data_IF_139012224656
#
_entry.id   IF_139012224656
#
_cell.length_a   1.000
_cell.length_b   1.000
_cell.length_c   1.000
_cell.angle_alpha   90.00
_cell.angle_beta   90.00
_cell.angle_gamma   90.00
#
_symmetry.space_group_name_H-M   'P 1'
#
loop_
_entity.id
_entity.type
_entity.pdbx_description
1 polymer ?
#
# COMPACT_ATOMS: atom_id res chain seq x y z
N UNK A 1 23.13 -38.54 -31.86
CA UNK A 1 24.67 -38.52 -30.82
C UNK A 1 24.16 -37.59 -29.70
N UNK A 2 24.63 -39.06 -28.41
CA UNK A 2 24.34 -39.20 -27.02
C UNK A 2 25.98 -38.48 -26.60
N UNK A 3 25.67 -37.45 -26.05
CA UNK A 3 26.87 -37.20 -24.89
C UNK A 3 26.51 -37.21 -23.98
N UNK A 4 26.84 -37.94 -22.88
CA UNK A 4 27.04 -37.96 -21.52
C UNK A 4 28.16 -37.13 -20.72
N UNK A 5 28.00 -36.35 -19.55
CA UNK A 5 28.89 -35.57 -19.26
C UNK A 5 28.68 -36.08 -17.76
N UNK A 6 29.82 -36.37 -17.42
CA UNK A 6 29.56 -37.73 -15.88
C UNK A 6 29.65 -36.94 -14.34
N UNK A 7 28.95 -35.77 -13.62
CA UNK A 7 29.66 -35.35 -12.72
C UNK A 7 27.70 -35.48 -12.23
N UNK A 8 26.93 -36.68 -12.39
CA UNK A 8 25.63 -36.84 -11.40
C UNK A 8 26.09 -37.17 -9.68
N UNK A 9 25.72 -36.17 -9.12
CA UNK A 9 25.70 -35.80 -7.88
C UNK A 9 24.43 -35.98 -7.38
N UNK A 10 23.96 -37.07 -6.78
CA UNK A 10 22.21 -37.44 -6.32
C UNK A 10 21.78 -36.26 -4.95
N UNK A 11 20.86 -35.57 -5.99
CA UNK A 11 20.14 -34.70 -4.99
C UNK A 11 18.91 -35.33 -5.17
N UNK A 12 18.16 -35.51 -4.03
CA UNK A 12 16.68 -36.46 -3.49
C UNK A 12 16.03 -35.22 -3.91
N UNK A 13 15.17 -35.61 -5.29
CA UNK A 13 13.51 -35.36 -5.26
C UNK A 13 12.86 -35.14 -3.95
N UNK A 14 12.63 -33.54 -3.82
CA UNK A 14 11.51 -33.60 -2.99
C UNK A 14 10.80 -32.38 -3.48
N UNK A 15 9.72 -32.88 -4.64
CA UNK A 15 8.94 -32.37 -5.66
C UNK A 15 7.68 -32.19 -4.66
N UNK A 16 8.26 -30.52 -4.15
CA UNK A 16 7.36 -29.88 -3.18
C UNK A 16 6.32 -29.32 -4.11
N UNK A 17 5.36 -29.87 -4.90
CA UNK A 17 3.90 -29.63 -5.67
C UNK A 17 3.81 -28.32 -4.28
N UNK A 18 3.65 -27.06 -5.33
CA UNK A 18 3.20 -25.81 -5.14
C UNK A 18 1.63 -25.51 -4.78
N UNK A 19 0.82 -26.04 -4.22
CA UNK A 19 -0.55 -26.46 -3.79
C UNK A 19 -0.78 -24.93 -3.75
N UNK A 20 -1.37 -23.79 -3.98
CA UNK A 20 -2.36 -22.63 -4.01
C UNK A 20 -3.18 -22.55 -2.79
N UNK A 21 -2.08 -22.43 -1.72
CA UNK A 21 -2.65 -22.06 -0.21
C UNK A 21 -3.71 -20.94 -0.42
N UNK A 22 -4.99 -21.67 -0.33
CA UNK A 22 -6.25 -20.65 0.10
C UNK A 22 -6.32 -20.48 1.57
N UNK A 23 -5.73 -18.93 1.81
CA UNK A 23 -5.88 -18.87 2.63
C UNK A 23 -7.02 -18.39 3.43
N UNK A 24 -7.58 -19.61 4.50
CA UNK A 24 -8.54 -19.72 5.54
C UNK A 24 -8.66 -18.24 6.21
N UNK A 25 -9.88 -17.55 6.13
CA UNK A 25 -10.23 -16.33 6.98
C UNK A 25 -10.58 -17.09 8.64
N UNK A 26 -9.69 -16.35 9.54
CA UNK A 26 -10.31 -16.31 10.57
C UNK A 26 -11.93 -15.83 11.01
N UNK A 27 -13.03 -17.08 11.18
CA UNK A 27 -14.46 -16.45 11.79
C UNK A 27 -14.48 -15.49 12.26
N UNK A 28 -13.22 -14.63 12.91
CA UNK A 28 -13.58 -13.41 13.64
C UNK A 28 -13.07 -12.27 12.64
N UNK A 29 -12.92 -12.46 11.28
CA UNK A 29 -12.97 -11.41 10.16
C UNK A 29 -14.63 -10.78 9.95
N UNK A 30 -14.85 -9.34 10.52
CA UNK A 30 -15.86 -8.96 10.05
C UNK A 30 -16.09 -9.27 8.62
N UNK A 31 -17.14 -9.56 8.14
CA UNK A 31 -18.39 -9.79 6.65
C UNK A 31 -17.66 -8.61 5.64
N UNK A 32 -17.12 -7.39 6.21
CA UNK A 32 -17.14 -6.48 5.57
C UNK A 32 -15.61 -6.42 4.71
N UNK A 33 -14.99 -7.59 4.89
CA UNK A 33 -13.70 -7.66 4.89
C UNK A 33 -13.13 -8.78 4.01
N UNK A 34 -14.20 -9.80 4.12
CA UNK A 34 -14.27 -10.69 2.79
C UNK A 34 -14.68 -10.63 1.75
N UNK A 35 -14.44 -11.90 0.90
CA UNK A 35 -14.30 -11.73 -0.28
C UNK A 35 -15.96 -11.66 -0.86
N UNK A 36 -16.52 -11.50 -1.54
CA UNK A 36 -18.06 -11.24 -2.27
C UNK A 36 -18.12 -12.62 -3.29
N UNK A 37 -17.02 -13.34 -3.59
CA UNK A 37 -16.72 -14.63 -4.51
C UNK A 37 -16.31 -15.50 -3.49
N UNK A 38 -16.49 -16.94 -4.10
CA UNK A 38 -15.90 -18.19 -3.73
C UNK A 38 -14.33 -18.02 -3.78
N UNK A 39 -13.74 -19.17 -3.42
CA UNK A 39 -12.32 -18.96 -3.75
C UNK A 39 -11.71 -18.93 -4.71
N UNK A 40 -10.54 -18.29 -5.26
CA UNK A 40 -10.60 -18.09 -6.80
C UNK A 40 -9.66 -19.24 -7.05
N UNK A 41 -9.84 -20.35 -7.71
CA UNK A 41 -8.83 -21.54 -8.20
C UNK A 41 -8.53 -21.66 -9.38
N UNK A 42 -7.17 -21.38 -9.73
CA UNK A 42 -6.72 -21.19 -11.13
C UNK A 42 -5.98 -22.19 -11.88
N UNK A 43 -6.32 -22.80 -12.44
CA UNK A 43 -5.39 -23.66 -13.11
C UNK A 43 -3.95 -23.51 -13.73
N UNK A 44 -3.05 -24.40 -13.22
CA UNK A 44 -1.90 -24.04 -13.86
C UNK A 44 -1.53 -23.62 -15.42
N UNK A 45 -2.23 -23.54 -16.42
CA UNK A 45 -2.67 -22.91 -17.53
C UNK A 45 -2.85 -21.84 -17.75
N UNK A 46 -3.96 -21.37 -16.80
CA UNK A 46 -4.23 -20.25 -16.47
C UNK A 46 -3.55 -19.54 -15.77
N UNK A 47 -2.81 -19.61 -15.12
CA UNK A 47 -1.98 -18.62 -14.15
C UNK A 47 -0.77 -18.53 -15.31
N UNK A 48 -0.38 -19.56 -15.68
CA UNK A 48 0.48 -18.91 -16.80
C UNK A 48 -0.07 -18.37 -18.43
N UNK A 49 -1.10 -18.22 -18.64
CA UNK A 49 -1.20 -17.21 -19.75
C UNK A 49 -1.78 -15.42 -19.18
N UNK A 50 -2.27 -15.65 -17.46
CA UNK A 50 -2.28 -14.51 -17.02
C UNK A 50 -0.91 -14.16 -16.41
N UNK A 51 0.48 -14.52 -16.33
CA UNK A 51 1.72 -14.27 -16.36
C UNK A 51 2.14 -14.13 -17.85
N UNK A 52 1.94 -14.54 -18.59
CA UNK A 52 2.41 -13.95 -20.03
C UNK A 52 1.34 -12.56 -20.45
N UNK A 53 0.59 -12.40 -20.02
CA UNK A 53 -0.80 -11.21 -20.18
C UNK A 53 0.12 -10.24 -19.69
N UNK A 54 0.72 -10.46 -18.26
CA UNK A 54 1.44 -9.49 -17.28
C UNK A 54 2.40 -9.37 -18.04
N UNK A 55 3.26 -9.87 -18.68
CA UNK A 55 4.59 -9.75 -19.03
C UNK A 55 4.42 -8.78 -20.62
N UNK A 56 3.34 -9.22 -21.03
CA UNK A 56 3.24 -8.51 -22.66
C UNK A 56 2.90 -7.18 -22.27
N UNK A 57 1.83 -6.73 -21.36
CA UNK A 57 1.11 -5.20 -20.47
C UNK A 57 2.24 -4.45 -20.01
N UNK A 58 3.30 -4.68 -19.43
CA UNK A 58 4.40 -4.57 -18.69
C UNK A 58 5.26 -3.70 -19.96
N UNK A 59 5.77 -4.96 -20.90
CA UNK A 59 6.48 -4.51 -22.36
C UNK A 59 5.61 -3.14 -23.01
N UNK A 60 4.62 -3.44 -23.58
CA UNK A 60 3.83 -2.43 -24.12
C UNK A 60 3.85 -1.18 -23.40
N UNK A 61 3.99 -0.69 -22.14
CA UNK A 61 3.36 -0.09 -21.29
C UNK A 61 4.75 1.01 -21.17
N UNK A 62 5.91 -0.33 -20.47
CA UNK A 62 7.20 0.35 -20.85
C UNK A 62 7.31 1.19 -22.13
N UNK A 63 7.16 0.64 -22.77
CA UNK A 63 8.00 1.16 -24.72
C UNK A 63 6.44 2.65 -24.55
N UNK A 64 5.21 2.69 -24.53
CA UNK A 64 4.32 3.49 -24.30
C UNK A 64 5.16 4.96 -23.38
N UNK A 65 5.51 4.47 -22.03
CA UNK A 65 6.30 5.20 -21.33
C UNK A 65 7.06 5.96 -21.92
N UNK A 66 8.34 4.88 -22.72
CA UNK A 66 9.19 5.82 -23.09
C UNK A 66 9.61 6.73 -24.82
N UNK A 67 8.28 6.17 -25.08
CA UNK A 67 7.96 7.26 -26.29
C UNK A 67 7.39 8.68 -25.73
N UNK A 68 6.76 8.69 -24.44
CA UNK A 68 6.31 9.44 -23.89
C UNK A 68 7.38 10.63 -23.42
N UNK A 69 8.37 9.93 -22.74
CA UNK A 69 9.20 10.65 -22.26
C UNK A 69 10.69 10.99 -23.10
N UNK A 70 10.98 10.21 -24.16
CA UNK A 70 12.33 10.32 -24.76
C UNK A 70 11.26 11.16 -26.30
N UNK A 71 10.61 10.80 -26.97
CA UNK A 71 10.53 10.97 -28.24
C UNK A 71 9.27 12.31 -27.59
N UNK A 72 8.83 12.56 -27.10
CA UNK A 72 7.96 13.66 -27.00
C UNK A 72 8.55 14.76 -25.57
N UNK A 73 9.42 13.80 -25.35
CA UNK A 73 9.98 14.76 -24.21
C UNK A 73 9.22 15.39 -22.96
N UNK A 74 8.74 14.44 -22.67
CA UNK A 74 7.74 14.53 -21.53
C UNK A 74 6.72 15.50 -21.41
N UNK A 75 6.06 16.03 -22.27
CA UNK A 75 5.41 17.39 -22.94
C UNK A 75 4.10 16.57 -22.88
N UNK A 76 3.22 16.93 -22.83
CA UNK A 76 1.57 16.64 -23.18
C UNK A 76 1.22 17.76 -23.83
N UNK A 77 0.63 16.90 -24.63
CA UNK A 77 -0.09 17.56 -26.33
C UNK A 77 -1.32 18.16 -25.57
N UNK A 78 -1.86 19.34 -25.80
CA UNK A 78 -2.98 20.36 -25.03
C UNK A 78 -4.08 20.29 -26.19
N UNK A 79 -3.70 19.78 -26.96
CA UNK A 79 -4.94 19.62 -28.44
C UNK A 79 -5.53 18.43 -28.53
N UNK A 80 -5.07 17.21 -27.90
CA UNK A 80 -4.93 15.94 -27.66
C UNK A 80 -5.94 16.30 -26.19
N UNK A 81 -4.83 16.62 -24.99
CA UNK A 81 -5.34 16.68 -23.77
C UNK A 81 -5.69 17.35 -22.81
N UNK A 82 -7.14 17.30 -22.68
CA UNK A 82 -7.42 18.22 -21.56
C UNK A 82 -7.69 18.39 -20.23
N UNK A 83 -7.29 19.41 -19.67
CA UNK A 83 -7.10 19.48 -18.08
C UNK A 83 -8.48 18.58 -17.20
N UNK A 84 -8.51 18.34 -16.22
CA UNK A 84 -9.58 17.56 -15.77
C UNK A 84 -9.51 17.87 -14.31
N UNK A 85 -7.86 17.93 -13.57
CA UNK A 85 -7.74 18.44 -12.11
C UNK A 85 -6.63 18.37 -11.73
N UNK A 86 -6.12 18.47 -10.72
CA UNK A 86 -4.52 18.14 -10.26
C UNK A 86 -4.54 18.14 -8.46
N UNK A 87 -3.65 17.47 -8.00
CA UNK A 87 -3.74 17.35 -6.89
C UNK A 87 -1.78 17.18 -6.49
N UNK A 88 -1.58 17.89 -5.43
CA UNK A 88 -0.33 18.32 -5.33
C UNK A 88 0.54 18.84 -6.81
N UNK A 89 2.09 17.90 -7.15
CA UNK A 89 2.12 18.02 -8.51
C UNK A 89 1.60 17.12 -9.54
N UNK A 90 0.68 16.43 -9.16
CA UNK A 90 0.31 15.62 -9.95
C UNK A 90 -0.75 16.06 -10.89
N UNK A 91 -1.01 16.41 -12.33
CA UNK A 91 -2.07 16.86 -13.42
C UNK A 91 -2.92 15.37 -13.75
N UNK A 92 -4.39 15.41 -14.39
CA UNK A 92 -4.33 14.70 -14.75
C UNK A 92 -5.32 15.11 -16.01
N UNK A 93 -5.37 14.70 -16.98
CA UNK A 93 -6.23 15.20 -18.37
C UNK A 93 -6.66 14.11 -18.52
N UNK A 94 -7.87 14.51 -19.56
CA UNK A 94 -8.74 13.48 -20.29
C UNK A 94 -8.33 13.78 -22.21
N UNK A 95 -8.00 12.45 -22.64
CA UNK A 95 -8.02 12.51 -24.04
C UNK A 95 -9.66 13.27 -24.55
N UNK A 96 -9.27 14.27 -25.36
CA UNK A 96 -10.66 14.84 -26.25
C UNK A 96 -11.09 13.31 -26.92
N UNK A 97 -12.34 13.45 -27.10
CA UNK A 97 -13.02 12.88 -28.56
C UNK A 97 -12.93 12.79 -29.84
N UNK A 98 -11.74 12.21 -30.46
CA UNK A 98 -11.87 12.94 -31.94
C UNK A 98 -13.20 13.07 -32.63
N UNK A 99 -13.27 14.14 -33.27
CA UNK A 99 -14.49 14.23 -34.09
C UNK A 99 -14.73 13.13 -35.41
N UNK A 100 -15.30 12.21 -35.00
CA UNK A 100 -15.64 11.11 -35.87
C UNK A 100 -16.17 11.57 -37.23
N UNK A 101 -16.32 12.35 -38.29
CA UNK A 101 -16.76 12.55 -39.42
C UNK A 101 -17.29 11.35 -40.14
N UNK A 102 -18.02 10.48 -39.92
CA UNK A 102 -19.07 9.70 -40.40
C UNK A 102 -20.15 9.28 -40.65
N UNK A 103 -20.84 9.44 -41.56
CA UNK A 103 -21.91 9.80 -42.03
C UNK A 103 -22.93 8.23 -42.02
N UNK A 104 -23.10 7.51 -41.18
CA UNK A 104 -23.66 5.99 -40.98
C UNK A 104 -24.62 6.06 -40.06
N UNK A 105 -25.90 5.96 -39.68
CA UNK A 105 -26.21 5.45 -38.40
C UNK A 105 -26.69 4.26 -37.89
N UNK A 106 -26.11 3.22 -38.87
CA UNK A 106 -26.73 1.95 -38.35
C UNK A 106 -25.43 0.82 -38.58
N UNK A 107 -25.10 0.60 -37.19
CA UNK A 107 -23.97 -0.62 -36.90
C UNK A 107 -22.97 0.22 -36.17
N UNK A 108 -22.88 -0.15 -35.00
CA UNK A 108 -21.70 -0.60 -34.03
C UNK A 108 -21.93 -0.47 -32.38
N UNK A 109 -21.96 -2.10 -32.57
CA UNK A 109 -21.43 -2.44 -30.87
C UNK A 109 -19.94 -1.88 -30.86
N UNK A 110 -19.98 -0.99 -29.71
CA UNK A 110 -19.55 -0.03 -29.02
C UNK A 110 -18.11 0.36 -29.54
N UNK A 111 -17.31 1.09 -30.67
CA UNK A 111 -16.54 1.24 -30.81
C UNK A 111 -15.63 1.09 -30.32
N UNK A 112 -14.39 0.68 -30.06
CA UNK A 112 -13.06 0.91 -29.03
C UNK A 112 -12.76 2.74 -28.83
N UNK A 113 -13.58 3.44 -30.16
CA UNK A 113 -13.34 5.09 -30.37
C UNK A 113 -13.87 5.74 -29.09
N UNK A 114 -14.42 5.11 -28.24
CA UNK A 114 -15.19 5.67 -27.04
C UNK A 114 -15.23 5.74 -25.38
N UNK A 115 -13.98 4.83 -25.48
CA UNK A 115 -13.66 4.43 -24.28
C UNK A 115 -12.87 6.03 -23.48
N UNK A 116 -13.29 6.80 -22.58
CA UNK A 116 -12.54 7.27 -21.78
C UNK A 116 -11.29 7.15 -20.95
N UNK A 117 -10.51 7.81 -21.19
CA UNK A 117 -8.44 7.91 -21.18
C UNK A 117 -8.26 9.28 -20.34
N UNK A 118 -7.78 8.36 -19.09
CA UNK A 118 -7.13 9.42 -18.17
C UNK A 118 -5.47 9.26 -18.49
N UNK A 119 -5.12 10.74 -18.11
CA UNK A 119 -3.38 10.53 -18.02
C UNK A 119 -3.29 11.53 -17.08
N UNK A 120 -2.13 10.91 -16.57
CA UNK A 120 -2.06 11.40 -15.15
C UNK A 120 0.00 11.77 -15.29
N UNK A 121 0.44 13.33 -15.09
CA UNK A 121 1.77 13.32 -15.15
C UNK A 121 2.08 14.31 -13.90
N UNK A 122 3.48 14.53 -13.78
CA UNK A 122 3.81 15.60 -12.62
C UNK A 122 4.45 14.29 -11.87
N UNK A 123 4.95 14.55 -10.68
CA UNK A 123 6.20 14.82 -9.48
C UNK A 123 5.56 13.99 -7.89
N UNK A 124 6.27 13.33 -7.30
CA UNK A 124 5.85 13.34 -5.87
C UNK A 124 7.59 13.45 -5.19
N UNK A 125 7.65 13.65 -4.01
CA UNK A 125 8.71 13.80 -3.06
C UNK A 125 8.56 12.93 -2.73
N UNK A 126 10.07 11.98 -2.61
CA UNK A 126 10.52 10.70 -2.30
C UNK A 126 11.66 9.96 -3.86
N UNK A 127 11.85 8.89 -2.78
CA UNK A 127 12.55 7.88 -3.66
C UNK A 127 11.83 6.84 -4.37
N UNK A 128 12.38 6.31 -5.76
CA UNK A 128 11.68 5.32 -5.93
C UNK A 128 11.29 4.20 -5.18
N UNK A 129 11.87 4.03 -4.48
CA UNK A 129 12.00 2.64 -3.74
C UNK A 129 10.79 3.06 -2.90
N UNK A 130 10.61 3.73 -2.17
CA UNK A 130 9.93 4.85 -1.34
C UNK A 130 8.32 4.31 -2.01
N UNK A 131 8.49 5.21 -3.19
CA UNK A 131 7.18 5.00 -4.23
C UNK A 131 6.60 3.52 -3.80
N UNK A 132 7.55 2.54 -4.25
CA UNK A 132 7.26 1.18 -4.52
C UNK A 132 6.92 0.33 -3.23
N UNK A 133 7.36 0.67 -2.31
CA UNK A 133 6.92 -0.06 -0.68
C UNK A 133 5.96 0.35 -0.34
N UNK A 134 4.80 1.76 -0.86
CA UNK A 134 4.36 2.61 -0.53
C UNK A 134 2.94 1.53 -1.39
N UNK A 135 3.54 1.54 -2.63
CA UNK A 135 2.56 0.74 -3.70
C UNK A 135 2.06 -0.59 -3.59
N UNK A 136 3.34 -1.60 -3.13
CA UNK A 136 3.31 -2.89 -3.16
C UNK A 136 2.53 -3.25 -1.79
N UNK A 137 1.07 -4.05 -2.04
CA UNK A 137 0.36 -4.80 -1.32
C UNK A 137 -0.32 -5.81 -1.69
N UNK A 138 0.40 -7.12 -1.69
CA UNK A 138 -0.03 -8.43 -1.78
C UNK A 138 -0.80 -9.10 -1.35
N UNK A 139 -1.27 -8.59 0.10
CA UNK A 139 -2.43 -9.36 0.84
C UNK A 139 -3.63 -8.25 1.36
N UNK A 140 -4.89 -8.82 1.08
CA UNK A 140 -5.39 -8.39 1.22
C UNK A 140 -5.92 -7.15 2.62
N UNK A 141 -4.86 -8.00 3.67
CA UNK A 141 -4.41 -6.56 5.12
C UNK A 141 -3.74 -5.86 4.63
N UNK A 142 -2.50 -5.74 3.70
CA UNK A 142 -1.82 -4.30 3.52
C UNK A 142 -2.67 -3.92 2.33
N UNK A 143 -3.43 -4.28 1.87
CA UNK A 143 -4.22 -3.27 0.56
C UNK A 143 -5.49 -2.40 1.67
N UNK A 144 -5.66 -3.27 3.08
CA UNK A 144 -6.38 -2.08 3.68
C UNK A 144 -5.30 -1.15 4.64
N UNK A 145 -4.54 -1.77 5.14
CA UNK A 145 -3.19 -0.67 5.40
C UNK A 145 -3.06 0.45 4.87
N UNK A 146 -2.80 0.24 3.58
CA UNK A 146 -3.01 0.96 2.17
C UNK A 146 -3.81 2.25 2.07
N UNK A 147 -5.27 1.89 1.79
CA UNK A 147 -6.50 2.44 1.99
C UNK A 147 -6.79 3.39 3.18
N UNK A 148 -5.87 2.99 4.24
CA UNK A 148 -5.81 3.35 5.67
C UNK A 148 -5.17 5.23 5.80
N UNK A 149 -4.58 4.95 4.50
CA UNK A 149 -3.40 6.21 4.77
C UNK A 149 -3.61 6.85 3.45
N UNK A 150 -3.87 6.24 2.24
CA UNK A 150 -4.03 6.95 1.17
C UNK A 150 -5.44 8.00 0.79
N UNK A 151 -6.33 6.73 1.24
CA UNK A 151 -7.87 7.20 1.35
C UNK A 151 -8.15 7.74 -0.18
N UNK A 152 -8.32 6.80 -0.85
CA UNK A 152 -8.40 6.82 -2.30
C UNK A 152 -10.07 6.16 -2.47
N UNK A 153 -11.12 6.44 -1.46
CA UNK A 153 -12.20 6.41 -1.90
C UNK A 153 -12.55 4.98 -2.24
N UNK A 154 -11.53 4.25 -2.29
CA UNK A 154 -12.00 2.33 -1.92
C UNK A 154 -13.15 1.91 -0.55
N UNK A 155 -14.39 1.43 -0.48
CA UNK A 155 -14.58 1.05 0.47
C UNK A 155 -14.39 -0.39 0.83
N UNK A 156 -14.37 -0.88 -0.09
CA UNK A 156 -13.49 -2.52 0.03
C UNK A 156 -13.23 -3.20 -0.37
N UNK A 157 -12.21 -4.20 -0.55
CA UNK A 157 -10.88 -4.65 -1.44
C UNK A 157 -11.01 -5.75 -0.78
N UNK A 158 -10.45 -6.89 -1.57
CA UNK A 158 -9.24 -8.06 -1.18
C UNK A 158 -8.95 -8.65 -2.77
N UNK A 159 -7.79 -9.51 -1.86
CA UNK A 159 -7.04 -10.16 -2.70
C UNK A 159 -7.84 -11.48 -3.19
N UNK A 160 -7.67 -12.33 -4.28
CA UNK A 160 -8.49 -12.82 -4.86
C UNK A 160 -7.90 -14.23 -5.11
N UNK A 161 -6.64 -14.02 -5.67
CA UNK A 161 -5.45 -15.14 -5.66
C UNK A 161 -4.19 -14.61 -5.77
N UNK A 162 -3.25 -15.26 -5.40
CA UNK A 162 -1.93 -14.81 -5.69
C UNK A 162 -0.66 -15.77 -6.59
N UNK A 163 -0.32 -15.19 -7.61
CA UNK A 163 0.92 -15.88 -8.75
C UNK A 163 1.50 -15.61 -8.32
N UNK A 164 2.07 -15.03 -8.31
CA UNK A 164 3.91 -14.38 -8.49
C UNK A 164 3.65 -13.40 -6.62
N UNK A 165 4.11 -13.88 -5.79
CA UNK A 165 4.43 -13.34 -4.37
C UNK A 165 5.64 -12.86 -4.72
N UNK A 166 6.21 -11.40 -3.79
CA UNK A 166 7.13 -10.87 -3.76
C UNK A 166 8.08 -12.14 -2.93
N UNK A 167 9.86 -11.65 -3.67
CA UNK A 167 10.84 -12.65 -2.94
C UNK A 167 11.75 -11.59 -2.15
N UNK A 168 12.71 -11.73 -1.32
CA UNK A 168 13.74 -11.18 -0.73
C UNK A 168 14.26 -10.27 -1.53
N UNK A 169 14.77 -10.82 -2.79
CA UNK A 169 15.19 -10.09 -3.87
C UNK A 169 14.75 -9.44 -4.65
N UNK A 170 13.51 -9.34 -4.97
CA UNK A 170 12.29 -8.71 -5.61
C UNK A 170 11.20 -7.98 -4.95
N UNK A 171 11.66 -7.48 -3.50
CA UNK A 171 10.34 -7.20 -2.80
C UNK A 171 9.38 -6.69 -2.99
N UNK A 172 9.85 -5.88 -4.55
CA UNK A 172 8.73 -4.97 -5.26
C UNK A 172 7.63 -5.47 -6.40
N UNK A 173 8.10 -7.19 -6.48
CA UNK A 173 7.62 -7.81 -7.77
C UNK A 173 6.28 -8.37 -7.23
N UNK A 174 5.29 -8.11 -7.54
CA UNK A 174 4.45 -9.08 -7.39
C UNK A 174 2.87 -9.36 -8.41
N UNK A 175 2.31 -10.26 -8.80
CA UNK A 175 1.14 -10.76 -9.56
C UNK A 175 0.24 -11.43 -8.88
N UNK A 176 -1.11 -10.67 -8.76
CA UNK A 176 -1.91 -10.97 -8.07
C UNK A 176 -3.55 -11.01 -8.81
N UNK A 177 -4.10 -11.57 -8.37
CA UNK A 177 -5.51 -11.43 -9.05
C UNK A 177 -6.15 -10.74 -7.91
N UNK A 178 -7.11 -9.61 -7.92
CA UNK A 178 -7.43 -8.37 -6.77
C UNK A 178 -8.98 -8.33 -7.51
N UNK A 179 -10.23 -7.98 -6.22
CA UNK A 179 -11.10 -7.15 -6.14
C UNK A 179 -11.41 -5.66 -5.72
N UNK A 180 -12.00 -4.80 -5.99
CA UNK A 180 -12.35 -3.46 -5.39
C UNK A 180 -13.67 -3.10 -5.99
N UNK A 181 -14.48 -2.64 -4.71
CA UNK A 181 -15.63 -1.88 -4.97
C UNK A 181 -15.40 -0.28 -5.15
N UNK A 182 -15.81 0.22 -5.90
CA UNK A 182 -15.73 1.62 -6.34
C UNK A 182 -17.17 2.42 -6.24
N UNK A 183 -16.93 3.71 -5.28
CA UNK A 183 -18.60 3.92 -5.39
C UNK A 183 -18.91 5.32 -6.61
N UNK A 184 -19.72 5.24 -7.41
CA UNK A 184 -20.45 6.89 -7.38
C UNK A 184 -20.46 7.45 -6.45
N UNK A 185 -20.52 9.00 -7.67
CA UNK A 185 -20.98 10.43 -6.99
C UNK A 185 -22.05 9.98 -5.95
N UNK A 186 -22.31 10.42 -4.59
CA UNK A 186 -23.64 10.71 -4.10
C UNK A 186 -24.95 11.18 -4.61
N UNK A 187 -24.43 12.17 -5.52
CA UNK A 187 -25.92 12.73 -6.67
C UNK A 187 -26.60 11.65 -7.62
N UNK A 188 -25.75 11.18 -8.20
CA UNK A 188 -25.96 10.08 -9.14
C UNK A 188 -26.45 8.58 -8.57
N UNK A 189 -26.28 7.94 -7.51
CA UNK A 189 -26.09 6.81 -6.74
C UNK A 189 -27.50 6.59 -6.85
N UNK A 190 -28.74 7.24 -6.86
CA UNK A 190 -30.16 6.72 -6.88
C UNK A 190 -30.46 6.10 -8.19
N UNK A 191 -29.81 6.17 -9.26
CA UNK A 191 -30.22 5.71 -10.67
C UNK A 191 -29.17 4.71 -10.80
N UNK A 192 -27.58 5.43 -10.71
CA UNK A 192 -26.74 4.35 -11.34
C UNK A 192 -26.05 3.47 -10.04
N UNK A 193 -25.98 1.86 -10.20
CA UNK A 193 -25.03 1.18 -9.23
C UNK A 193 -23.49 1.61 -8.73
N UNK A 194 -23.23 1.17 -7.99
CA UNK A 194 -21.87 0.98 -7.42
C UNK A 194 -21.12 0.27 -8.87
N UNK A 195 -19.92 0.63 -9.23
CA UNK A 195 -18.89 -0.57 -9.45
C UNK A 195 -18.05 -1.29 -8.78
N UNK A 196 -17.67 -2.20 -9.45
CA UNK A 196 -16.78 -3.52 -8.97
C UNK A 196 -15.97 -3.78 -10.19
N UNK A 197 -14.65 -4.20 -9.53
CA UNK A 197 -13.72 -4.33 -10.41
C UNK A 197 -12.94 -5.75 -10.03
N UNK A 198 -13.11 -6.70 -10.94
CA UNK A 198 -11.97 -7.72 -10.87
C UNK A 198 -10.65 -7.54 -11.79
N UNK A 199 -9.00 -7.36 -11.19
CA UNK A 199 -8.59 -7.12 -12.24
C UNK A 199 -6.81 -8.13 -11.40
N UNK A 200 -6.34 -7.85 -12.68
CA UNK A 200 -4.90 -8.61 -12.33
C UNK A 200 -4.22 -7.23 -12.17
N UNK A 201 -3.20 -7.52 -11.05
CA UNK A 201 -2.60 -6.25 -10.78
C UNK A 201 -0.82 -7.18 -10.55
N UNK A 202 0.30 -6.21 -11.30
CA UNK A 202 1.20 -6.40 -11.31
C UNK A 202 2.43 -5.00 -10.57
N UNK A 203 3.02 -5.70 -10.40
CA UNK A 203 4.45 -4.33 -9.90
C UNK A 203 5.68 -5.19 -9.61
N UNK A 204 6.53 -4.05 -9.87
CA UNK A 204 8.04 -4.14 -9.83
C UNK A 204 8.56 -3.38 -10.81
N UNK A 205 10.02 -3.70 -10.60
CA UNK A 205 11.38 -2.67 -11.20
C UNK A 205 11.81 -3.17 -12.83
N UNK A 206 12.08 -2.36 -13.51
CA UNK A 206 12.07 -2.43 -14.94
C UNK A 206 13.32 -1.39 -15.61
N UNK A 207 14.01 -1.73 -16.38
CA UNK A 207 15.16 -0.44 -16.83
C UNK A 207 14.62 0.02 -17.98
N UNK A 208 14.22 1.09 -18.53
CA UNK A 208 14.29 1.83 -19.51
C UNK A 208 15.37 1.45 -20.84
N UNK A 209 15.71 1.62 -21.97
CA UNK A 209 16.24 1.66 -22.69
C UNK A 209 17.79 2.44 -23.03
N UNK A 210 16.80 3.59 -21.98
CA UNK A 210 18.18 4.48 -21.31
C UNK A 210 18.88 4.10 -20.50
N UNK A 211 18.61 2.97 -19.64
CA UNK A 211 19.44 2.38 -18.68
C UNK A 211 19.18 3.01 -17.33
N UNK A 212 17.74 3.69 -17.17
CA UNK A 212 17.07 4.21 -16.34
C UNK A 212 16.44 3.40 -15.03
N UNK A 213 16.22 2.94 -14.35
CA UNK A 213 15.16 2.43 -13.13
C UNK A 213 14.10 3.36 -13.08
N UNK A 214 12.73 2.36 -13.45
CA UNK A 214 11.40 2.77 -13.47
C UNK A 214 10.49 1.64 -13.04
N UNK A 215 10.06 2.20 -12.02
CA UNK A 215 8.87 1.42 -11.03
C UNK A 215 7.49 1.28 -11.89
N UNK A 216 6.86 0.16 -11.84
CA UNK A 216 5.58 -0.09 -12.54
C UNK A 216 4.84 -0.43 -11.45
N UNK A 217 3.91 -0.08 -12.14
CA UNK A 217 2.08 -0.57 -11.31
C UNK A 217 1.05 -0.72 -12.38
N UNK A 218 0.63 -2.21 -13.00
CA UNK A 218 -0.58 -1.91 -13.55
C UNK A 218 -1.14 -3.41 -13.48
N UNK A 219 -2.38 -2.39 -13.62
CA UNK A 219 -3.91 -3.32 -13.13
C UNK A 219 -4.73 -3.23 -14.41
N UNK A 220 -5.38 -4.68 -15.04
CA UNK A 220 -5.79 -4.59 -15.33
C UNK A 220 -6.93 -5.81 -15.36
N UNK A 221 -8.23 -5.24 -15.74
CA UNK A 221 -9.45 -6.20 -15.27
C UNK A 221 -9.68 -7.45 -16.38
N UNK A 222 -10.10 -8.37 -15.21
CA UNK A 222 -9.97 -9.79 -16.54
C UNK A 222 -11.35 -10.49 -15.80
N UNK A 223 -11.68 -11.36 -16.07
CA UNK A 223 -12.88 -12.36 -16.08
C UNK A 223 -13.35 -13.60 -15.44
N UNK A 224 -12.90 -14.25 -14.62
CA UNK A 224 -13.64 -15.51 -14.44
C UNK A 224 -14.97 -15.95 -13.75
N UNK A 225 -15.53 -17.30 -14.45
CA UNK A 225 -16.74 -17.70 -14.35
C UNK A 225 -16.94 -17.61 -12.10
N UNK A 226 -16.09 -18.08 -11.73
CA UNK A 226 -16.15 -18.11 -10.26
C UNK A 226 -16.67 -16.56 -9.50
N UNK A 227 -16.12 -15.70 -10.17
CA UNK A 227 -16.65 -13.75 -9.83
C UNK A 227 -17.61 -13.48 -10.92
N UNK A 228 -18.81 -14.07 -10.34
CA UNK A 228 -19.71 -13.17 -11.44
C UNK A 228 -20.08 -11.79 -11.03
N UNK A 229 -21.14 -10.84 -12.02
CA UNK A 229 -21.46 -9.76 -11.37
C UNK A 229 -22.64 -10.14 -10.61
N UNK A 230 -21.61 -8.97 -9.69
CA UNK A 230 -23.01 -8.63 -8.30
C UNK A 230 -23.99 -7.90 -8.43
N UNK A 231 -25.15 -8.21 -8.31
CA UNK A 231 -26.31 -8.03 -8.29
C UNK A 231 -27.06 -6.38 -7.89
N UNK A 232 -25.77 -5.54 -6.83
CA UNK A 232 -25.88 -4.55 -6.09
C UNK A 232 -25.02 -4.13 -7.42
N UNK A 233 -24.02 -4.65 -7.99
CA UNK A 233 -23.03 -3.51 -8.62
C UNK A 233 -23.12 -3.79 -10.51
N UNK A 234 -22.35 -2.74 -11.10
CA UNK A 234 -22.01 -2.70 -12.43
C UNK A 234 -20.14 -3.35 -12.46
N UNK A 235 -19.92 -4.57 -12.97
CA UNK A 235 -18.66 -4.51 -13.30
C UNK A 235 -18.09 -3.99 -14.39
N UNK A 236 -17.19 -2.82 -13.73
CA UNK A 236 -16.23 -2.40 -14.50
C UNK A 236 -15.39 -2.70 -15.21
N UNK A 237 -14.95 -2.39 -15.88
CA UNK A 237 -13.64 -2.71 -17.30
C UNK A 237 -12.85 -1.74 -17.23
N UNK A 238 -11.39 -1.79 -16.72
CA UNK A 238 -10.32 -0.65 -16.94
C UNK A 238 -9.10 -1.30 -17.48
N UNK A 239 -8.26 -0.48 -17.45
CA UNK A 239 -6.58 -1.04 -17.98
C UNK A 239 -6.25 -0.33 -17.60
N UNK A 240 -5.08 -0.07 -16.55
CA UNK A 240 -4.21 1.39 -15.75
C UNK A 240 -2.78 1.04 -16.02
N UNK A 241 -1.55 1.81 -16.06
CA UNK A 241 -0.15 1.65 -16.24
C UNK A 241 0.19 3.27 -15.75
N UNK A 242 0.70 2.44 -14.51
CA UNK A 242 1.48 3.50 -13.69
C UNK A 242 3.03 3.32 -13.51
N UNK A 243 3.79 4.62 -13.93
CA UNK A 243 5.21 4.25 -14.06
C UNK A 243 6.02 5.53 -13.31
N UNK A 244 7.09 4.73 -12.36
CA UNK A 244 7.60 6.03 -11.33
C UNK A 244 8.99 6.10 -11.69
N UNK A 245 9.46 7.22 -12.08
CA UNK A 245 11.51 7.22 -12.57
C UNK A 245 11.71 7.99 -11.29
N UNK A 246 12.83 7.69 -11.16
CA UNK A 246 13.69 8.25 -9.94
C UNK A 246 14.55 9.98 -11.28
N UNK A 247 13.79 10.84 -11.04
CA UNK A 247 14.75 12.03 -11.27
C UNK A 247 15.91 12.39 -10.99
N UNK A 248 15.56 12.61 -9.41
CA UNK A 248 16.88 12.98 -8.82
C UNK A 248 16.83 12.63 -7.23
N UNK A 249 17.64 12.63 -6.31
CA UNK A 249 17.55 12.16 -5.38
C UNK A 249 15.92 12.92 -4.69
N UNK A 250 14.96 12.63 -4.13
CA UNK A 250 14.06 12.83 -3.56
C UNK A 250 13.06 13.33 -4.12
N UNK A 251 13.30 13.15 -5.61
CA UNK A 251 12.14 13.34 -6.51
C UNK A 251 11.72 11.77 -7.65
N UNK A 252 10.77 11.43 -7.62
CA UNK A 252 10.01 10.57 -8.17
C UNK A 252 9.23 11.33 -9.32
N UNK A 253 9.58 11.20 -10.85
CA UNK A 253 8.33 11.62 -11.89
C UNK A 253 7.41 10.38 -11.79
N UNK A 254 6.03 11.01 -12.03
CA UNK A 254 4.99 9.95 -11.85
C UNK A 254 4.25 10.18 -13.63
N UNK A 255 3.71 9.14 -14.44
CA UNK A 255 3.13 8.80 -15.60
C UNK A 255 2.23 7.35 -15.25
N UNK A 256 0.99 8.65 -15.44
CA UNK A 256 -0.24 7.05 -15.54
C UNK A 256 -0.99 7.05 -16.60
N UNK A 257 -1.43 6.17 -17.12
CA UNK A 257 -2.34 5.98 -18.25
C UNK A 257 -3.17 4.96 -18.21
N UNK A 258 -4.58 5.24 -18.32
CA UNK A 258 -5.57 4.32 -17.94
C UNK A 258 -6.69 4.88 -18.85
N UNK A 259 -7.20 3.35 -19.19
CA UNK A 259 -8.60 3.50 -20.68
C UNK A 259 -9.81 2.39 -19.36
N UNK A 260 -11.01 2.89 -19.62
CA UNK A 260 -12.16 2.71 -18.67
C UNK A 260 -13.25 2.78 -19.56
N UNK A 261 -14.11 1.95 -19.26
CA UNK A 261 -15.21 1.77 -19.81
C UNK A 261 -16.05 1.74 -18.97
N UNK A 262 -17.11 3.32 -20.01
CA UNK A 262 -18.35 3.52 -19.43
C UNK A 262 -19.27 3.18 -19.11
N UNK A 263 -19.38 1.43 -19.72
CA UNK A 263 -20.42 0.71 -19.07
C UNK A 263 -21.60 0.58 -18.39
N UNK A 264 -22.71 0.55 -18.35
CA UNK A 264 -23.45 0.89 -17.56
C UNK A 264 -24.25 1.78 -17.32
N UNK A 265 -24.38 2.96 -17.85
CA UNK A 265 -25.25 4.17 -18.47
C UNK A 265 -24.85 5.33 -17.33
N UNK A 266 -23.51 5.24 -17.11
CA UNK A 266 -22.52 6.22 -16.58
C UNK A 266 -22.14 7.32 -17.44
N UNK A 267 -22.32 8.63 -17.75
CA UNK A 267 -21.79 10.11 -18.09
C UNK A 267 -20.20 9.53 -18.30
N UNK A 268 -19.41 9.69 -19.30
CA UNK A 268 -18.13 9.99 -19.65
C UNK A 268 -17.33 10.70 -18.42
N UNK A 269 -18.03 11.97 -18.24
CA UNK A 269 -17.50 12.74 -17.50
C UNK A 269 -17.43 12.86 -15.76
N UNK A 270 -18.48 11.71 -15.85
CA UNK A 270 -18.10 11.10 -14.08
C UNK A 270 -17.15 9.87 -14.15
N UNK A 271 -16.62 8.84 -15.01
CA UNK A 271 -16.02 7.97 -15.22
C UNK A 271 -14.81 8.93 -15.31
N UNK A 272 -14.12 10.22 -16.16
CA UNK A 272 -13.17 11.12 -16.32
C UNK A 272 -13.01 11.05 -14.67
N UNK A 273 -13.50 11.95 -13.83
CA UNK A 273 -13.80 12.71 -12.34
C UNK A 273 -13.40 11.84 -11.48
N UNK A 274 -14.07 10.72 -11.52
CA UNK A 274 -13.69 9.60 -10.44
C UNK A 274 -12.34 8.43 -10.56
N UNK A 275 -12.11 8.66 -11.82
CA UNK A 275 -11.08 7.65 -12.39
C UNK A 275 -9.37 8.72 -12.08
N UNK A 276 -9.60 9.93 -12.47
CA UNK A 276 -8.74 11.11 -11.90
C UNK A 276 -8.69 11.33 -10.60
N UNK A 277 -9.29 11.52 -9.89
CA UNK A 277 -9.43 11.19 -8.15
C UNK A 277 -8.94 10.10 -7.41
N UNK A 278 -9.02 9.13 -8.23
CA UNK A 278 -8.76 7.49 -7.71
C UNK A 278 -7.11 7.82 -7.47
N UNK A 279 -7.02 7.76 -9.17
CA UNK A 279 -5.35 7.53 -9.72
C UNK A 279 -4.62 9.08 -9.34
N UNK A 280 -4.73 10.22 -8.42
CA UNK A 280 -4.19 11.06 -7.90
C UNK A 280 -3.82 10.93 -6.44
N UNK A 281 -4.92 9.85 -6.18
CA UNK A 281 -4.29 9.23 -4.28
C UNK A 281 -2.92 8.49 -4.52
N UNK A 282 -2.21 8.22 -5.76
CA UNK A 282 -0.97 8.14 -5.27
C UNK A 282 0.53 8.88 -5.47
N UNK A 283 -0.25 10.13 -5.06
CA UNK A 283 0.66 11.36 -4.05
C UNK A 283 0.99 11.03 -2.89
N UNK A 284 -0.03 9.98 -2.55
CA UNK A 284 0.54 9.68 -0.93
C UNK A 284 0.98 8.34 -0.99
N UNK A 285 1.63 7.56 -1.94
CA UNK A 285 2.29 6.35 -1.96
C UNK A 285 3.97 6.47 -0.70
N UNK A 286 4.83 7.77 -0.72
CA UNK A 286 5.15 7.97 -0.39
C UNK A 286 5.16 8.12 1.32
N UNK A 287 3.78 8.89 1.18
CA UNK A 287 3.37 9.00 3.22
C UNK A 287 2.98 7.57 3.85
N UNK A 288 2.44 6.84 2.72
CA UNK A 288 2.68 5.14 3.43
C UNK A 288 3.33 4.60 3.35
N UNK A 289 4.26 4.69 2.81
CA UNK A 289 5.94 4.60 2.94
C UNK A 289 6.12 4.75 4.34
N UNK A 290 6.37 6.26 4.09
CA UNK A 290 6.78 6.42 5.43
C UNK A 290 5.71 6.34 6.71
N UNK A 291 4.77 5.92 6.63
CA UNK A 291 3.86 5.49 8.18
C UNK A 291 4.29 4.20 7.98
N UNK A 292 4.60 3.14 7.29
CA UNK A 292 4.72 2.02 7.36
C UNK A 292 6.15 1.53 7.48
N UNK A 293 7.30 2.47 7.59
CA UNK A 293 8.65 2.32 7.97
C UNK A 293 8.88 3.07 9.29
N UNK A 294 7.79 3.44 10.28
CA UNK A 294 7.61 4.11 11.90
C UNK A 294 7.08 2.66 12.24
N UNK A 295 6.08 2.55 11.70
CA UNK A 295 5.06 0.90 12.14
C UNK A 295 6.07 -0.16 12.28
N UNK A 296 7.33 -0.01 11.24
CA UNK A 296 8.17 -1.44 11.27
C UNK A 296 9.31 -1.43 12.31
N UNK A 297 9.90 0.56 12.81
CA UNK A 297 10.95 0.52 13.42
C UNK A 297 10.26 0.25 14.72
N UNK A 298 9.05 0.63 15.17
CA UNK A 298 8.13 0.19 16.15
C UNK A 298 8.23 -1.06 16.86
N UNK A 299 8.01 -2.27 15.85
CA UNK A 299 7.82 -3.03 15.87
C UNK A 299 9.75 -3.75 16.69
N UNK A 300 10.56 -3.59 15.71
CA UNK A 300 11.72 -4.01 15.64
C UNK A 300 11.97 -3.59 17.20
N UNK A 301 11.43 -2.68 17.71
CA UNK A 301 11.92 -2.27 19.78
C UNK A 301 11.63 -3.29 20.17
N UNK A 302 9.65 -3.58 19.82
CA UNK A 302 8.73 -4.34 20.73
C UNK A 302 9.78 -5.78 20.95
N UNK A 303 10.10 -6.28 19.62
CA UNK A 303 10.81 -7.94 19.53
C UNK A 303 12.13 -7.63 20.13
N UNK A 304 12.90 -6.83 20.00
CA UNK A 304 14.23 -6.77 20.69
C UNK A 304 13.82 -6.58 22.41
N UNK A 305 13.20 -6.06 23.29
CA UNK A 305 12.46 -6.15 24.32
C UNK A 305 11.94 -7.76 24.61
N UNK A 306 10.79 -8.13 23.74
CA UNK A 306 10.89 -9.48 24.40
C UNK A 306 11.67 -10.27 24.51
N UNK A 307 12.67 -10.19 23.36
CA UNK A 307 13.73 -11.28 22.78
C UNK A 307 14.75 -10.94 24.62
N UNK A 308 14.65 -10.09 25.22
CA UNK A 308 15.61 -9.90 26.42
C UNK A 308 15.10 -10.76 27.24
N UNK A 309 14.08 -10.28 27.37
CA UNK A 309 13.05 -10.84 28.65
C UNK A 309 13.34 -12.14 29.59
N UNK A 310 14.47 -12.54 28.49
CA UNK A 310 14.63 -14.74 29.26
C UNK A 310 16.34 -14.51 30.10
N UNK A 311 16.56 -13.21 30.51
CA UNK A 311 17.90 -12.65 31.01
C UNK A 311 17.48 -12.32 32.19
N UNK A 312 17.02 -12.81 33.57
CA UNK A 312 17.20 -12.70 34.88
C UNK A 312 18.49 -12.16 34.84
N UNK A 313 18.78 -10.94 34.81
CA UNK A 313 19.80 -9.85 35.19
C UNK A 313 19.12 -8.45 36.26
N UNK A 314 19.15 -9.10 37.02
CA UNK A 314 19.67 -8.60 38.48
C UNK A 314 19.04 -7.43 38.90
N UNK A 315 17.95 -6.99 39.50
CA UNK A 315 17.51 -5.81 40.20
C UNK A 315 19.25 -4.71 40.52
N UNK A 316 19.75 -4.07 39.37
CA UNK A 316 20.79 -3.26 39.18
C UNK A 316 19.92 -1.70 39.97
N UNK A 317 19.57 -1.37 41.08
CA UNK A 317 19.29 -0.40 41.44
C UNK A 317 20.18 -0.10 41.39
N UNK A 318 20.06 1.47 40.00
CA UNK A 318 20.79 2.64 40.14
C UNK A 318 19.50 3.69 40.36
N UNK A 319 20.14 4.22 41.75
CA UNK A 319 19.62 4.98 42.69
C UNK A 319 20.06 6.24 41.72
N UNK A 320 19.46 6.24 40.31
CA UNK A 320 19.89 7.83 39.69
C UNK A 320 19.01 8.89 40.40
N UNK A 321 19.69 9.82 40.76
CA UNK A 321 19.59 11.31 41.29
C UNK A 321 18.22 12.07 41.07
N UNK A 322 17.74 13.13 41.75
CA UNK A 322 16.77 14.10 41.22
C UNK A 322 17.13 14.70 39.62
N UNK A 323 17.42 13.94 38.61
CA UNK A 323 18.37 14.09 37.42
C UNK A 323 17.81 14.64 36.34
N UNK A 324 17.61 16.00 35.97
CA UNK A 324 17.28 16.30 35.07
C UNK A 324 16.54 16.18 33.65
N UNK A 325 15.81 15.38 33.69
CA UNK A 325 15.29 14.81 32.01
C UNK A 325 15.64 16.13 31.01
N UNK A 326 16.27 15.66 29.94
CA UNK A 326 16.66 16.76 29.04
C UNK A 326 16.36 16.50 28.25
N UNK A 327 15.24 16.74 26.72
CA UNK A 327 14.80 16.90 25.87
C UNK A 327 15.66 16.13 25.09
N UNK A 328 15.63 15.06 24.26
CA UNK A 328 16.48 14.13 23.30
C UNK A 328 16.49 14.92 22.12
N UNK A 329 15.45 15.99 21.74
CA UNK A 329 15.44 16.53 20.98
C UNK A 329 16.40 18.07 20.30
N UNK A 330 16.07 18.97 21.78
CA UNK A 330 16.57 20.51 21.93
C UNK A 330 17.64 20.24 22.67
N UNK A 331 17.47 19.27 23.62
CA UNK A 331 18.52 19.94 24.66
C UNK A 331 18.40 20.67 26.45
N UNK A 332 16.42 21.20 25.58
CA UNK A 332 16.16 21.62 26.84
C UNK A 332 15.85 20.85 28.15
N UNK A 333 16.24 21.58 29.11
CA UNK A 333 15.39 20.82 30.97
C UNK A 333 14.30 20.48 30.66
N UNK A 334 13.54 19.41 31.12
CA UNK A 334 11.73 19.44 31.38
C UNK A 334 11.35 20.65 32.27
N UNK A 335 10.43 21.32 31.69
CA UNK A 335 10.23 22.38 32.77
C UNK A 335 9.16 21.69 33.83
N UNK A 336 9.87 22.69 35.32
CA UNK A 336 9.28 22.35 36.70
C UNK A 336 8.03 22.05 36.86
N UNK A 337 6.94 23.09 36.26
CA UNK A 337 5.52 22.22 36.37
C UNK A 337 5.53 21.22 35.52
N UNK A 338 6.25 20.92 34.67
CA UNK A 338 5.61 19.50 33.98
C UNK A 338 6.63 18.28 35.04
N UNK A 339 7.39 18.13 35.44
CA UNK A 339 8.43 17.73 36.87
C UNK A 339 7.24 17.22 37.99
N UNK A 340 6.70 18.27 38.54
CA UNK A 340 5.58 18.47 39.47
C UNK A 340 4.44 17.83 39.46
N UNK A 341 3.68 18.23 37.94
CA UNK A 341 2.53 17.68 37.71
C UNK A 341 2.86 16.29 37.24
N UNK A 342 3.90 15.28 37.26
CA UNK A 342 4.26 14.50 37.09
C UNK A 342 4.21 13.31 38.66
N UNK A 343 3.70 14.39 39.33
CA UNK A 343 4.49 13.50 40.77
C UNK A 343 3.01 13.28 41.71
N UNK A 344 1.83 13.76 40.62
CA UNK A 344 0.64 14.15 41.14
C UNK A 344 -0.85 12.80 40.45
N UNK A 345 -0.98 12.20 40.94
CA UNK A 345 -2.07 11.70 40.55
C UNK A 345 -2.41 10.43 39.48
N UNK A 346 -2.61 9.61 38.99
CA UNK A 346 -2.38 8.30 38.01
C UNK A 346 -2.87 9.69 36.60
N UNK A 347 -3.50 10.42 36.18
CA UNK A 347 -3.72 11.59 35.26
C UNK A 347 -2.54 12.00 34.68
N UNK A 348 -1.39 11.83 35.83
CA UNK A 348 0.39 12.37 35.42
C UNK A 348 1.23 11.38 34.88
N UNK A 349 0.71 10.27 34.93
CA UNK A 349 1.40 9.04 34.06
C UNK A 349 0.81 8.86 32.91
N UNK A 350 -0.27 9.23 32.53
CA UNK A 350 -0.94 9.23 30.93
C UNK A 350 0.02 10.61 30.46
N UNK A 351 0.07 11.53 30.94
CA UNK A 351 0.96 12.81 30.53
C UNK A 351 2.66 12.38 30.20
N UNK A 352 2.95 11.77 31.16
CA UNK A 352 4.38 11.39 31.51
C UNK A 352 4.40 10.42 29.72
N UNK A 353 3.94 9.16 29.60
CA UNK A 353 3.70 8.37 28.45
C UNK A 353 3.65 9.10 27.64
N UNK A 354 2.96 10.34 27.12
CA UNK A 354 2.89 10.93 26.14
C UNK A 354 4.16 11.87 25.91
N UNK A 355 5.07 11.82 26.51
CA UNK A 355 5.93 12.90 26.37
C UNK A 355 7.37 12.18 26.26
N UNK A 356 7.49 10.88 26.28
CA UNK A 356 8.71 9.64 25.69
C UNK A 356 8.52 9.27 24.26
N UNK A 357 9.50 9.26 23.45
CA UNK A 357 8.93 8.68 22.41
C UNK A 357 8.99 6.97 22.20
N UNK A 358 8.16 6.80 21.36
CA UNK A 358 7.80 5.28 21.45
C UNK A 358 8.34 4.20 20.95
N UNK A 359 9.51 5.26 20.08
CA UNK A 359 10.95 4.31 19.62
C UNK A 359 12.28 4.14 20.44
N UNK A 360 12.13 5.24 21.22
CA UNK A 360 13.92 5.21 22.06
C UNK A 360 13.41 5.50 22.83
N UNK A 361 12.21 5.42 23.57
CA UNK A 361 11.95 6.18 24.95
C UNK A 361 12.57 6.80 25.62
N UNK A 362 12.92 8.00 25.69
CA UNK A 362 13.63 9.32 25.52
C UNK A 362 12.94 9.98 25.71
N UNK A 363 12.74 11.34 27.12
CA UNK A 363 11.61 12.47 27.32
C UNK A 363 12.02 13.53 26.03
N UNK A 364 10.71 13.84 25.86
CA UNK A 364 10.61 15.50 24.79
C UNK A 364 9.78 15.80 24.80
N UNK A 365 10.63 17.35 24.69
CA UNK A 365 9.41 18.36 25.00
C UNK A 365 8.35 18.24 23.78
N UNK A 366 6.98 19.25 24.07
CA UNK A 366 5.78 19.53 23.05
C UNK A 366 6.50 20.18 22.07
N UNK A 367 7.73 20.23 21.49
CA UNK A 367 7.87 21.02 20.16
C UNK A 367 8.50 19.98 19.18
N UNK A 368 9.52 19.36 20.02
CA UNK A 368 10.17 17.92 19.49
C UNK A 368 9.13 16.58 19.11
N UNK A 369 8.22 16.71 19.69
CA UNK A 369 7.62 15.61 19.31
C UNK A 369 7.38 15.35 18.13
N UNK A 370 6.65 14.54 17.79
CA UNK A 370 6.23 14.13 16.18
C UNK A 370 5.05 13.19 16.42
N UNK A 371 3.89 13.63 16.26
CA UNK A 371 2.88 12.31 15.87
C UNK A 371 2.15 11.81 14.72
N UNK A 372 2.17 10.95 14.56
CA UNK A 372 1.57 10.00 13.11
C UNK A 372 0.69 9.15 13.75
N UNK A 373 -0.85 9.22 12.86
CA UNK A 373 -1.55 7.98 12.48
C UNK A 373 -1.04 7.32 12.15
N UNK A 374 -0.53 5.68 12.83
CA UNK A 374 -0.37 4.71 12.39
C UNK A 374 -1.13 3.17 12.62
N UNK A 375 -1.55 2.76 11.51
CA UNK A 375 -2.23 2.27 11.49
C UNK A 375 -1.82 0.48 11.63
N UNK A 376 -2.49 -0.30 12.50
CA UNK A 376 -2.35 -1.57 13.14
C UNK A 376 -3.36 -2.92 13.05
N UNK A 377 -3.01 -3.72 12.27
CA UNK A 377 -3.85 -4.70 12.26
C UNK A 377 -3.80 -5.69 13.77
N UNK A 378 -5.22 -5.65 14.05
CA UNK A 378 -5.15 -6.81 15.28
C UNK A 378 -5.34 -7.94 15.07
N UNK A 379 -5.39 -9.11 16.16
CA UNK A 379 -5.61 -10.06 15.78
C UNK A 379 -7.01 -10.64 15.46
N UNK A 380 -7.85 -10.15 15.75
CA UNK A 380 -8.79 -10.21 15.16
C UNK A 380 -9.20 -10.17 13.64
N UNK A 381 -8.06 -9.07 13.17
CA UNK A 381 -8.35 -8.52 11.70
C UNK A 381 -9.03 -7.24 11.51
N UNK A 382 -9.07 -6.47 12.88
CA UNK A 382 -9.16 -5.52 12.56
C UNK A 382 -8.42 -4.39 12.59
N UNK A 383 -8.65 -3.49 11.92
CA UNK A 383 -7.59 -2.26 11.83
C UNK A 383 -7.56 -1.14 12.65
N UNK A 384 -6.89 -1.27 13.79
CA UNK A 384 -6.85 0.09 14.52
C UNK A 384 -5.99 1.01 14.30
N UNK A 385 -6.35 2.57 13.96
CA UNK A 385 -5.53 3.61 13.87
C UNK A 385 -5.02 4.23 15.82
N UNK A 386 -4.22 4.56 15.67
CA UNK A 386 -3.75 5.04 16.94
C UNK A 386 -2.65 6.29 16.63
N UNK A 387 -2.88 7.46 17.16
CA UNK A 387 -1.73 8.25 17.37
C UNK A 387 -0.68 7.88 17.56
N UNK A 388 0.46 7.88 17.50
CA UNK A 388 2.00 7.43 18.22
C UNK A 388 2.76 8.39 18.08
N UNK A 389 3.56 9.05 19.02
CA UNK A 389 4.46 10.10 19.74
C UNK A 389 5.94 9.45 19.50
N UNK A 390 6.69 10.09 18.36
CA UNK A 390 8.33 9.86 18.65
C UNK A 390 8.78 11.23 18.25
N UNK A 391 10.13 10.59 18.79
CA UNK A 391 11.29 12.33 18.64
C UNK A 391 11.58 12.47 17.04
N UNK A 392 11.87 13.32 16.92
CA UNK A 392 12.39 13.80 15.60
C UNK A 392 13.73 13.15 15.15
N UNK A 393 14.55 13.02 15.93
CA UNK A 393 15.60 11.83 15.42
C UNK A 393 15.16 10.45 14.99
N UNK A 394 14.06 9.67 16.00
CA UNK A 394 13.78 8.25 15.41
C UNK A 394 13.04 8.22 14.34
N UNK A 395 11.85 9.82 14.06
CA UNK A 395 11.37 9.64 12.85
C UNK A 395 12.26 9.89 11.42
N UNK A 396 13.43 10.66 11.76
CA UNK A 396 13.98 11.04 10.37
C UNK A 396 14.80 9.46 10.37
N UNK A 397 15.54 8.85 11.18
CA UNK A 397 16.05 7.53 11.55
C UNK A 397 15.22 6.56 10.14
N UNK A 398 14.03 6.29 10.84
CA UNK A 398 13.34 5.84 10.67
C UNK A 398 12.38 5.52 9.18
N UNK A 399 12.27 7.28 8.62
CA UNK A 399 12.21 7.54 7.09
C UNK A 399 13.31 7.45 6.69
N UNK A 400 14.52 7.62 6.56
CA UNK A 400 16.11 7.19 6.27
C UNK A 400 16.07 5.94 6.10
N UNK A 401 15.32 4.95 6.74
CA UNK A 401 15.88 3.45 6.08
C UNK A 401 15.62 2.99 4.69
N UNK A 402 16.56 2.34 4.68
CA UNK A 402 16.29 1.79 3.01
C UNK A 402 14.61 1.09 2.92
N UNK A 403 13.92 0.99 1.56
CA UNK A 403 12.78 0.75 2.01
C UNK A 403 12.86 -0.60 1.35
N UNK A 404 13.89 -1.19 0.68
CA UNK A 404 14.07 -2.39 0.13
C UNK A 404 14.70 -3.24 0.91
N UNK A 405 15.49 -2.66 2.12
CA UNK A 405 15.85 -3.34 2.93
C UNK A 405 14.46 -3.75 4.08
N UNK A 406 13.79 -3.04 4.47
CA UNK A 406 11.98 -3.08 4.94
C UNK A 406 11.89 -4.03 4.68
N UNK A 407 11.07 -3.88 3.62
CA UNK A 407 10.44 -4.82 2.52
C UNK A 407 11.27 -6.15 2.68
N UNK A 408 12.71 -6.37 2.16
CA UNK A 408 12.92 -8.04 2.21
C UNK A 408 13.11 -8.32 3.78
N UNK A 409 13.54 -7.62 4.93
CA UNK A 409 13.19 -7.63 6.07
C UNK A 409 11.83 -8.50 6.79
N UNK A 410 10.88 -8.03 6.44
CA UNK A 410 9.61 -8.25 6.12
C UNK A 410 8.67 -9.55 5.49
N UNK A 411 9.69 -9.51 4.61
CA UNK A 411 9.48 -11.24 4.08
C UNK A 411 9.81 -12.36 4.48
N UNK A 412 11.54 -12.03 5.27
CA UNK A 412 11.81 -13.24 5.82
C UNK A 412 11.29 -13.80 7.26
N UNK A 413 10.63 -12.38 7.94
CA UNK A 413 10.30 -12.69 9.35
C UNK A 413 9.02 -13.11 9.12
N UNK A 414 8.06 -13.54 7.89
CA UNK A 414 7.17 -14.37 7.49
C UNK A 414 5.67 -13.99 7.97
N UNK A 415 5.35 -12.49 7.85
CA UNK A 415 4.10 -12.01 7.89
C UNK A 415 3.65 -12.20 9.20
N UNK A 416 4.02 -12.70 9.97
CA UNK A 416 3.65 -12.96 11.70
C UNK A 416 3.41 -11.67 11.89
N UNK A 417 4.04 -10.29 11.48
CA UNK A 417 4.35 -9.13 12.17
C UNK A 417 3.33 -8.10 11.91
N UNK A 418 1.93 -8.82 11.31
CA UNK A 418 0.54 -7.75 11.01
C UNK A 418 -0.19 -7.94 12.90
N UNK A 419 0.43 -8.92 13.73
CA UNK A 419 -0.63 -8.98 15.18
C UNK A 419 0.17 -7.90 15.94
N UNK A 420 -0.38 -6.77 16.12
CA UNK A 420 -0.18 -6.43 17.41
C UNK A 420 -1.33 -6.45 18.18
N UNK A 421 -0.44 -7.13 19.44
CA UNK A 421 -1.21 -7.81 20.22
C UNK A 421 -1.27 -6.22 21.44
N UNK A 422 -2.42 -5.26 21.20
CA UNK A 422 -2.94 -4.03 21.23
C UNK A 422 -2.91 -3.84 23.06
N UNK A 423 -2.76 -5.04 23.92
CA UNK A 423 -2.10 -5.00 25.44
C UNK A 423 -1.63 -4.11 25.97
N UNK A 424 -0.05 -5.10 25.37
CA UNK A 424 1.31 -4.49 25.87
C UNK A 424 1.81 -3.45 26.03
N UNK A 425 1.42 -2.71 24.72
CA UNK A 425 2.28 -1.15 23.93
C UNK A 425 1.42 -0.16 24.71
N UNK A 426 0.40 -0.30 24.72
CA UNK A 426 -0.77 0.76 24.85
C UNK A 426 -1.88 0.47 25.66
N UNK A 427 -2.29 -0.52 26.21
CA UNK A 427 -3.26 -0.68 27.55
C UNK A 427 -2.35 -1.24 28.48
N UNK A 428 -2.16 -0.52 29.69
CA UNK A 428 -1.82 -1.20 30.70
C UNK A 428 -3.17 -0.53 31.55
N UNK A 429 -4.29 -1.49 31.35
CA UNK A 429 -5.69 -1.29 32.24
C UNK A 429 -5.53 -3.10 32.93
N UNK A 430 -5.41 -2.15 34.85
CA UNK A 430 -5.02 -3.15 35.65
C UNK A 430 -6.16 -4.30 34.84
N UNK A 431 -5.26 -5.74 35.55
CA UNK A 431 -6.30 -6.94 36.02
C UNK A 431 -6.42 -6.60 37.44
N UNK A 432 -7.54 -6.57 37.44
CA UNK A 432 -8.43 -6.41 38.91
C UNK A 432 -8.53 -7.73 39.62
N UNK A 433 -7.74 -8.21 40.39
CA UNK A 433 -7.62 -9.47 40.67
C UNK A 433 -8.33 -8.96 42.48
N UNK A 434 -9.35 -10.02 42.53
CA UNK A 434 -9.71 -10.22 44.21
C UNK A 434 -9.63 -8.99 45.13
N UNK A 435 -11.04 -8.58 45.43
CA UNK A 435 -11.80 -8.89 47.12
C UNK A 435 -12.81 -9.97 46.91
N UNK A 436 -12.00 -10.51 47.44
CA UNK A 436 -12.60 -11.52 48.56
C UNK A 436 -13.48 -10.61 50.22
N UNK A 437 -14.45 -11.21 50.61
CA UNK A 437 -15.03 -10.39 51.58
C UNK A 437 -16.59 -9.89 51.25
N UNK A 438 -17.66 -10.01 51.55
CA UNK A 438 -18.19 -11.07 52.78
C UNK A 438 -18.77 -11.81 52.24
#
# INVERSE_FOLDING_TARGET
MVSTDPFAATRSDSTMSAGSVGVAMDPSVSKRYTSPFPPLHLSPTTTMELEGLAHKLVARNIGAYESFLIDNHGKVDEEKWKFVSSKDDLKAYSEQPRAVESPHPYQQETPVADLPVVMITGTVVGDLDDVMYGVVCPTTEQMRVKTSYIHDDIPKSCVLAMLAPPTPENPFNSLSIKWVEVHVPLAVRPVVKNRDFVYMETTGIERLRNGERVGYHIVHSVQFPETPVLDTHFRGNSSISILYRQRTTNVTDVYIKGFFNPAGGIMRTIVIRSAARILLSVAKDVYCSHMKKLAWALRQRYNGETSSSSSECTDGSSSGSLDDKYCSGCGKKQSVFVQAASKTNQGAKILQKKRHCKICTRYMCLDCRRQHQLTFLLPDQRLKQRLVTVCRSCEIEAISESAMTIARDELLQGNQMQRWDSGDVFNTTISAHSLQSE
#
